data_IF_267241095351
#
_entry.id   IF_267241095351
#
_cell.length_a   1.000
_cell.length_b   1.000
_cell.length_c   1.000
_cell.angle_alpha   90.00
_cell.angle_beta   90.00
_cell.angle_gamma   90.00
#
_symmetry.space_group_name_H-M   'P 1'
#
loop_
_entity.id
_entity.type
_entity.pdbx_description
1 polymer ?
#
# COMPACT_ATOMS: atom_id res chain seq x y z
N UNK A 1 -20.00 -10.35 -3.93
CA UNK A 1 -19.69 -8.87 -3.60
C UNK A 1 -19.15 -8.90 -1.87
N UNK A 2 -18.27 -7.99 -1.99
CA UNK A 2 -18.25 -7.98 -0.44
C UNK A 2 -18.82 -6.56 -0.23
N UNK A 3 -19.70 -6.63 0.66
CA UNK A 3 -20.90 -5.59 1.20
C UNK A 3 -19.84 -4.44 1.70
N UNK A 4 -20.21 -3.02 1.20
CA UNK A 4 -19.12 -2.18 1.69
C UNK A 4 -20.30 -1.57 3.55
N UNK A 5 -19.56 -0.70 4.48
CA UNK A 5 -19.60 -0.32 5.35
C UNK A 5 -20.03 0.53 5.10
N UNK A 6 -21.12 1.59 5.91
CA UNK A 6 -21.06 3.16 5.37
C UNK A 6 -20.69 3.70 6.67
N UNK A 7 -20.25 4.60 6.50
CA UNK A 7 -19.82 5.42 7.19
C UNK A 7 -19.60 5.47 9.00
N UNK A 8 -21.23 5.49 9.41
CA UNK A 8 -21.61 5.15 10.65
C UNK A 8 -21.52 4.19 11.40
N UNK A 9 -21.66 2.61 10.50
CA UNK A 9 -21.34 1.58 10.68
C UNK A 9 -20.01 1.20 10.74
N UNK A 10 -18.79 1.71 10.06
CA UNK A 10 -17.88 1.84 10.65
C UNK A 10 -17.34 2.34 11.76
N UNK A 11 -17.45 3.64 12.02
CA UNK A 11 -17.50 4.27 13.38
C UNK A 11 -17.77 3.39 14.55
N UNK A 12 -18.63 2.52 14.51
CA UNK A 12 -19.60 1.68 15.65
C UNK A 12 -18.58 0.16 15.72
N UNK A 13 -18.07 -0.18 14.40
CA UNK A 13 -17.64 -1.68 14.53
C UNK A 13 -16.49 -1.26 14.84
N UNK A 14 -15.29 0.39 14.81
CA UNK A 14 -14.00 0.59 15.42
C UNK A 14 -14.53 0.75 17.00
N UNK A 15 -15.40 1.35 17.25
CA UNK A 15 -15.45 1.66 18.67
C UNK A 15 -15.95 -0.39 19.74
N UNK A 16 -16.42 -1.08 18.79
CA UNK A 16 -16.63 -2.10 19.46
C UNK A 16 -15.59 -3.02 19.30
N UNK A 17 -14.49 -2.62 18.41
CA UNK A 17 -12.78 -3.87 18.24
C UNK A 17 -11.93 -3.03 19.52
N UNK A 18 -12.21 -1.53 19.62
CA UNK A 18 -11.39 -0.91 20.27
C UNK A 18 -11.83 -1.10 22.19
N UNK A 19 -13.32 -1.10 22.29
CA UNK A 19 -13.21 -1.62 23.63
C UNK A 19 -13.07 -2.86 23.83
N UNK A 20 -13.20 -4.19 22.98
CA UNK A 20 -12.99 -5.46 23.14
C UNK A 20 -11.70 -5.71 23.46
N UNK A 21 -10.99 -4.61 22.79
CA UNK A 21 -9.33 -5.03 22.66
C UNK A 21 -9.24 -4.32 24.01
N UNK A 22 -9.66 -3.75 25.26
CA UNK A 22 -9.61 -2.81 26.61
C UNK A 22 -10.13 -3.58 27.25
N UNK A 23 -10.91 -4.17 27.39
CA UNK A 23 -12.14 -5.02 28.06
C UNK A 23 -12.02 -6.11 28.11
N UNK A 24 -11.91 -6.94 26.65
CA UNK A 24 -11.91 -8.79 26.65
C UNK A 24 -13.04 -8.95 26.38
N UNK A 25 -14.92 -7.99 26.82
CA UNK A 25 -15.99 -7.92 26.24
C UNK A 25 -16.51 -6.92 25.26
N UNK A 26 -17.92 -7.33 24.78
CA UNK A 26 -18.83 -6.42 23.96
C UNK A 26 -19.16 -5.04 24.77
N UNK A 27 -19.04 -3.84 24.05
CA UNK A 27 -19.84 -2.57 24.99
C UNK A 27 -21.53 -3.02 24.76
N UNK A 28 -22.20 -2.80 25.95
CA UNK A 28 -23.73 -2.95 26.07
C UNK A 28 -24.12 -1.58 24.92
N UNK A 29 -25.33 -1.77 24.42
CA UNK A 29 -26.20 -0.51 23.08
C UNK A 29 -25.92 0.76 24.03
N UNK A 30 -26.22 0.73 24.95
CA UNK A 30 -25.89 1.88 25.75
C UNK A 30 -24.55 2.57 25.81
N UNK A 31 -23.65 2.00 25.80
CA UNK A 31 -22.16 2.04 25.70
C UNK A 31 -22.15 2.65 24.40
N UNK A 32 -22.39 1.94 23.85
CA UNK A 32 -22.31 2.28 21.95
C UNK A 32 -23.28 3.21 21.47
N UNK A 33 -24.31 3.55 21.77
CA UNK A 33 -25.66 4.77 21.77
C UNK A 33 -24.68 6.30 22.49
N UNK A 34 -23.95 6.02 23.51
CA UNK A 34 -23.23 7.31 23.80
C UNK A 34 -22.01 7.76 23.69
N UNK A 35 -20.94 6.64 22.98
CA UNK A 35 -19.79 6.75 22.25
C UNK A 35 -20.18 7.25 20.82
N UNK A 36 -21.42 7.21 20.03
CA UNK A 36 -21.85 7.39 19.25
C UNK A 36 -22.73 8.75 19.05
N UNK A 37 -22.53 9.70 20.55
CA UNK A 37 -23.55 10.64 20.33
C UNK A 37 -24.98 10.56 20.12
N UNK A 38 -25.62 9.32 20.20
CA UNK A 38 -26.88 9.28 20.04
C UNK A 38 -27.72 8.94 21.22
N UNK A 39 -28.68 9.22 21.64
CA UNK A 39 -29.65 9.15 22.41
C UNK A 39 -31.06 7.85 22.46
N UNK A 40 -30.87 7.32 21.45
CA UNK A 40 -31.65 6.36 20.89
C UNK A 40 -30.63 4.78 20.73
N UNK A 41 -31.31 3.92 21.84
CA UNK A 41 -30.54 2.45 21.50
C UNK A 41 -30.81 2.46 19.97
N UNK A 42 -32.21 2.49 19.64
CA UNK A 42 -32.91 2.15 18.20
C UNK A 42 -31.65 1.87 16.94
N UNK A 43 -31.34 2.95 17.18
CA UNK A 43 -30.20 3.37 15.87
C UNK A 43 -29.10 2.48 15.54
N UNK A 44 -29.02 2.24 17.24
CA UNK A 44 -27.48 1.30 17.44
C UNK A 44 -28.06 -0.24 16.88
N UNK A 45 -29.06 -0.61 17.28
CA UNK A 45 -30.33 -2.31 16.86
C UNK A 45 -29.74 -2.31 15.28
N UNK A 46 -30.15 -1.37 14.56
CA UNK A 46 -30.23 -0.80 12.85
C UNK A 46 -28.44 -1.10 12.63
N UNK A 47 -28.06 -0.57 13.23
CA UNK A 47 -26.76 -0.27 12.54
C UNK A 47 -25.92 -1.92 12.64
N UNK A 48 -25.87 -2.67 13.75
CA UNK A 48 -25.71 -4.04 14.24
C UNK A 48 -26.33 -4.69 13.31
N UNK A 49 -27.91 -4.39 13.08
CA UNK A 49 -28.01 -5.41 12.05
C UNK A 49 -28.16 -5.64 10.58
N UNK A 50 -27.20 -4.23 9.89
CA UNK A 50 -27.05 -4.06 8.87
C UNK A 50 -25.46 -4.88 9.03
N UNK A 51 -24.64 -4.82 10.01
CA UNK A 51 -23.32 -4.83 10.03
C UNK A 51 -23.19 -6.48 10.25
N UNK A 52 -24.92 -7.02 10.75
CA UNK A 52 -24.30 -8.65 10.73
C UNK A 52 -24.71 -9.12 9.38
N UNK A 53 -26.26 -8.36 8.45
CA UNK A 53 -26.37 -8.98 7.37
C UNK A 53 -24.93 -8.81 6.02
N UNK A 54 -24.44 -7.54 6.63
CA UNK A 54 -23.53 -7.46 5.77
C UNK A 54 -21.95 -8.69 6.23
N UNK A 55 -22.41 -9.25 6.87
CA UNK A 55 -21.16 -10.22 7.53
C UNK A 55 -19.97 -9.71 8.46
N UNK A 56 -19.98 -8.77 8.97
CA UNK A 56 -19.03 -7.72 9.63
C UNK A 56 -18.97 -8.52 10.95
N UNK A 57 -19.96 -8.55 11.45
CA UNK A 57 -20.16 -9.41 13.36
C UNK A 57 -21.16 -10.34 13.51
N UNK A 58 -21.04 -11.19 14.55
CA UNK A 58 -22.27 -11.91 14.63
C UNK A 58 -22.35 -12.06 15.78
N UNK A 59 -23.98 -12.20 16.12
CA UNK A 59 -24.26 -12.21 17.63
C UNK A 59 -24.09 -13.63 18.25
N UNK A 60 -23.83 -13.85 19.17
CA UNK A 60 -23.55 -15.35 19.58
C UNK A 60 -24.57 -15.04 20.33
N UNK A 61 -25.52 -16.20 20.56
CA UNK A 61 -26.48 -16.82 21.24
C UNK A 61 -26.35 -16.81 22.81
N UNK A 62 -26.97 -16.80 24.11
CA UNK A 62 -26.89 -16.82 25.41
C UNK A 62 -25.69 -15.77 26.16
N UNK A 63 -25.71 -14.65 25.57
CA UNK A 63 -25.20 -13.34 26.68
C UNK A 63 -25.20 -12.06 25.83
N UNK A 64 -25.69 -11.56 26.45
CA UNK A 64 -26.10 -10.05 25.95
C UNK A 64 -24.85 -8.87 25.81
N UNK A 65 -23.83 -8.96 25.97
CA UNK A 65 -22.00 -9.11 25.63
C UNK A 65 -21.60 -9.79 24.75
N UNK A 66 -22.00 -10.26 23.92
CA UNK A 66 -21.25 -10.66 22.68
C UNK A 66 -21.69 -11.05 21.64
N UNK A 67 -20.77 -10.11 20.97
CA UNK A 67 -20.77 -9.43 19.32
C UNK A 67 -19.49 -10.12 19.35
N UNK A 68 -19.30 -11.15 18.07
CA UNK A 68 -17.99 -11.42 17.34
C UNK A 68 -17.76 -10.92 16.07
N UNK A 69 -16.44 -10.07 16.18
CA UNK A 69 -16.36 -9.39 14.63
C UNK A 69 -15.49 -10.31 13.78
N UNK A 70 -16.25 -10.36 12.53
CA UNK A 70 -16.04 -11.76 11.87
C UNK A 70 -14.91 -11.30 10.66
N UNK A 71 -15.01 -10.03 10.14
CA UNK A 71 -13.73 -9.52 9.23
C UNK A 71 -13.30 -8.38 9.66
N UNK A 72 -12.09 -8.25 9.99
CA UNK A 72 -10.75 -7.46 10.69
C UNK A 72 -10.05 -6.48 9.45
N UNK A 73 -10.41 -7.58 8.69
CA UNK A 73 -9.44 -7.15 7.30
C UNK A 73 -9.29 -5.78 6.64
N UNK A 74 -9.05 -4.49 6.83
CA UNK A 74 -8.72 -3.29 6.40
C UNK A 74 -9.47 -2.06 7.31
N UNK A 75 -10.38 -2.35 7.82
CA UNK A 75 -11.05 -1.11 8.61
C UNK A 75 -10.04 -0.49 9.19
N UNK A 76 -9.17 -0.37 9.76
CA UNK A 76 -8.20 0.08 10.40
C UNK A 76 -7.34 0.82 9.54
N UNK A 77 -7.34 0.96 8.04
CA UNK A 77 -6.54 2.00 7.08
C UNK A 77 -7.46 2.99 7.04
N UNK A 78 -9.01 2.83 7.41
CA UNK A 78 -9.51 3.75 6.28
C UNK A 78 -10.17 5.14 7.42
N UNK A 79 -9.96 4.66 9.14
CA UNK A 79 -10.25 5.80 9.44
C UNK A 79 -9.70 5.77 11.12
N UNK A 80 -8.97 6.98 11.31
CA UNK A 80 -8.66 7.16 12.46
C UNK A 80 -8.48 5.90 13.97
N UNK A 81 -7.82 4.57 13.52
CA UNK A 81 -6.62 4.63 14.28
C UNK A 81 -5.62 5.75 14.61
N UNK A 82 -5.76 5.79 16.05
CA UNK A 82 -4.45 6.89 16.09
C UNK A 82 -3.32 6.02 15.43
N UNK A 83 -2.46 6.49 14.32
CA UNK A 83 -1.95 5.95 13.62
C UNK A 83 -1.29 5.05 14.28
N UNK A 84 -1.11 3.78 13.90
CA UNK A 84 -0.05 2.69 14.49
C UNK A 84 1.07 3.56 13.99
N UNK A 85 1.67 4.08 14.49
CA UNK A 85 3.09 4.96 14.52
C UNK A 85 4.04 4.85 13.36
N UNK A 86 3.63 5.71 12.87
CA UNK A 86 3.81 5.45 11.01
C UNK A 86 5.65 4.68 11.95
N UNK A 87 5.86 3.76 10.85
CA UNK A 87 7.03 3.15 11.57
C UNK A 87 7.85 4.01 11.64
N UNK A 88 8.84 4.11 12.31
CA UNK A 88 10.30 4.71 12.10
C UNK A 88 10.67 5.24 11.13
N UNK A 89 10.75 6.42 10.61
CA UNK A 89 11.10 7.36 9.54
C UNK A 89 12.35 6.88 8.92
N UNK A 90 12.33 5.83 8.26
CA UNK A 90 14.20 5.91 7.98
C UNK A 90 14.43 6.47 6.22
N UNK A 91 15.67 7.20 6.94
CA UNK A 91 15.95 7.94 5.28
C UNK A 91 16.65 6.75 4.92
N UNK A 92 16.99 6.85 2.96
CA UNK A 92 16.96 6.13 2.36
C UNK A 92 17.86 7.14 1.24
N UNK A 93 19.09 6.89 0.66
CA UNK A 93 19.73 7.70 -0.41
C UNK A 93 18.61 7.82 -1.74
N UNK A 94 18.98 8.73 -2.45
CA UNK A 94 18.01 9.02 -3.37
C UNK A 94 18.92 9.28 -4.56
N UNK A 95 18.95 8.08 -5.07
CA UNK A 95 20.32 7.83 -5.60
C UNK A 95 20.42 8.23 -7.25
N UNK A 96 19.03 8.91 -7.84
CA UNK A 96 19.04 9.46 -9.04
C UNK A 96 17.58 9.25 -9.96
N UNK A 97 17.80 9.59 -10.84
CA UNK A 97 16.31 9.75 -12.09
C UNK A 97 16.25 8.49 -12.75
N UNK A 98 15.14 7.93 -12.98
CA UNK A 98 15.82 6.40 -13.78
C UNK A 98 14.86 6.72 -15.54
N UNK A 99 14.64 6.79 -16.41
CA UNK A 99 14.10 7.08 -17.27
C UNK A 99 14.31 6.03 -18.20
N UNK A 100 13.31 5.11 -19.49
CA UNK A 100 13.08 4.29 -19.94
C UNK A 100 14.53 4.37 -21.52
N UNK A 101 15.40 3.63 -21.14
CA UNK A 101 16.02 3.47 -22.42
C UNK A 101 17.27 4.27 -22.80
N UNK A 102 17.02 4.75 -21.27
CA UNK A 102 18.62 5.78 -21.01
C UNK A 102 19.28 5.96 -20.14
N UNK A 103 21.24 5.45 -19.57
CA UNK A 103 22.09 5.58 -18.88
C UNK A 103 20.77 6.24 -17.32
N UNK A 104 21.00 5.07 -15.84
CA UNK A 104 21.15 6.23 -15.12
C UNK A 104 21.69 7.57 -14.30
N UNK A 105 20.53 8.63 -14.66
CA UNK A 105 20.98 9.80 -14.28
C UNK A 105 20.97 10.15 -13.06
N UNK A 106 21.95 10.57 -12.52
CA UNK A 106 22.25 10.10 -10.93
C UNK A 106 21.89 11.99 -10.56
N UNK A 107 21.58 11.99 -9.19
CA UNK A 107 20.95 13.14 -8.77
C UNK A 107 22.10 14.00 -8.63
N UNK A 108 22.01 15.13 -8.69
CA UNK A 108 22.65 16.34 -8.77
C UNK A 108 23.28 16.31 -7.30
N UNK A 109 22.70 15.91 -6.37
CA UNK A 109 23.40 16.39 -4.89
C UNK A 109 23.79 14.35 -4.53
N UNK A 110 24.63 14.06 -4.40
CA UNK A 110 25.26 13.15 -3.70
C UNK A 110 24.67 12.44 -2.66
N UNK A 111 24.73 13.23 -1.93
CA UNK A 111 24.40 13.44 0.08
C UNK A 111 22.89 13.17 -0.19
N UNK A 112 21.85 13.43 -1.33
CA UNK A 112 20.76 13.23 -1.65
C UNK A 112 19.72 12.43 -1.09
N UNK A 113 18.78 13.03 0.13
CA UNK A 113 18.20 11.30 0.82
C UNK A 113 16.59 11.93 0.45
N UNK A 114 16.11 10.78 1.19
CA UNK A 114 14.56 10.65 0.65
C UNK A 114 13.70 9.53 1.96
N UNK A 115 13.19 10.58 3.13
CA UNK A 115 12.45 9.87 4.22
C UNK A 115 11.26 9.35 3.85
N UNK A 116 11.32 8.09 4.03
CA UNK A 116 9.90 7.14 3.87
C UNK A 116 9.59 6.29 5.13
N UNK A 117 8.60 5.78 5.41
CA UNK A 117 8.09 4.97 6.25
C UNK A 117 8.72 3.32 6.41
N UNK A 118 9.13 3.21 7.86
CA UNK A 118 9.73 1.70 7.87
C UNK A 118 8.86 0.80 7.13
N UNK A 119 7.42 1.05 6.87
CA UNK A 119 6.58 -0.17 6.70
C UNK A 119 6.37 -0.39 5.31
N UNK A 120 7.20 0.63 4.86
CA UNK A 120 7.10 0.89 3.05
C UNK A 120 8.13 -0.13 2.51
N UNK A 121 9.16 -0.86 3.36
CA UNK A 121 10.20 -1.74 2.97
C UNK A 121 10.09 -3.01 3.42
N UNK A 122 10.29 -4.41 3.10
CA UNK A 122 10.50 -5.57 3.69
C UNK A 122 11.28 -5.66 5.01
N UNK A 123 12.07 -4.73 5.10
CA UNK A 123 13.41 -4.26 6.21
C UNK A 123 14.89 -5.57 6.03
N UNK A 124 14.39 -6.38 4.93
CA UNK A 124 15.70 -7.45 5.26
C UNK A 124 16.92 -6.84 3.59
N UNK A 125 16.43 -6.31 2.98
CA UNK A 125 17.71 -6.01 2.07
C UNK A 125 18.09 -4.29 2.34
N UNK A 126 18.98 -3.75 1.54
CA UNK A 126 19.35 -2.35 1.10
C UNK A 126 18.38 -2.12 0.88
N UNK A 127 17.58 -0.78 0.65
CA UNK A 127 16.60 0.38 -0.10
C UNK A 127 17.36 1.56 -0.44
N UNK A 128 17.31 1.91 -1.50
CA UNK A 128 17.46 3.26 -2.18
C UNK A 128 16.39 3.66 -2.90
N UNK A 129 16.40 5.18 -3.35
CA UNK A 129 14.87 5.95 -3.97
C UNK A 129 15.47 5.97 -4.97
N UNK A 130 14.23 5.82 -6.74
CA UNK A 130 14.81 6.45 -7.77
C UNK A 130 13.66 7.69 -7.76
N UNK A 131 13.83 8.88 -9.06
CA UNK A 131 13.11 9.71 -9.39
C UNK A 131 12.15 8.65 -10.93
N UNK A 132 10.83 8.89 -11.12
CA UNK A 132 10.94 8.34 -12.60
C UNK A 132 10.44 9.65 -13.16
N UNK A 133 11.16 9.13 -14.39
CA UNK A 133 11.15 9.97 -16.05
C UNK A 133 10.43 9.64 -17.03
N UNK A 134 9.45 9.73 -17.24
CA UNK A 134 8.62 9.08 -18.19
C UNK A 134 7.25 8.69 -17.96
N UNK A 135 6.98 7.84 -18.93
CA UNK A 135 4.92 7.46 -19.01
C UNK A 135 5.48 5.66 -19.21
N UNK A 136 6.50 5.32 -19.41
CA UNK A 136 6.47 3.57 -19.15
C UNK A 136 5.77 2.74 -18.64
N UNK A 137 5.14 3.22 -17.29
CA UNK A 137 4.60 2.50 -16.39
C UNK A 137 3.02 3.03 -16.05
N UNK A 138 2.59 3.60 -16.80
CA UNK A 138 1.34 4.90 -16.44
C UNK A 138 0.14 3.59 -15.98
N UNK A 139 0.00 2.78 -16.70
CA UNK A 139 -1.35 2.12 -16.66
C UNK A 139 -1.02 0.98 -14.94
N UNK A 140 -0.11 1.31 -14.60
CA UNK A 140 0.50 0.47 -13.25
C UNK A 140 0.50 2.02 -12.08
N UNK A 141 -0.33 3.01 -12.67
CA UNK A 141 0.04 4.18 -12.07
C UNK A 141 1.10 4.83 -11.54
N UNK A 142 2.27 4.22 -12.00
CA UNK A 142 3.78 4.73 -11.91
C UNK A 142 3.60 5.96 -12.94
N UNK A 143 3.50 7.62 -12.10
CA UNK A 143 3.35 8.72 -13.26
C UNK A 143 5.18 9.14 -13.35
N UNK A 144 5.43 10.18 -14.23
CA UNK A 144 6.68 10.96 -14.05
C UNK A 144 6.69 11.43 -12.96
N UNK A 145 7.79 12.09 -12.22
CA UNK A 145 7.89 12.76 -11.20
C UNK A 145 7.77 11.77 -9.72
N UNK A 146 7.56 10.64 -9.86
CA UNK A 146 7.06 9.82 -8.97
C UNK A 146 8.20 9.32 -8.22
N UNK A 147 8.21 8.84 -7.32
CA UNK A 147 9.56 8.15 -6.41
C UNK A 147 8.99 6.94 -6.07
N UNK A 148 9.93 6.00 -6.48
CA UNK A 148 10.06 4.29 -6.10
C UNK A 148 11.23 4.04 -5.01
N UNK A 149 10.61 3.45 -4.13
CA UNK A 149 11.48 2.67 -3.26
C UNK A 149 11.85 1.44 -3.87
N UNK A 150 13.02 0.97 -3.74
CA UNK A 150 13.44 0.02 -4.48
C UNK A 150 14.34 -0.85 -3.59
N UNK A 151 13.96 -2.64 -3.13
CA UNK A 151 15.19 -2.86 -2.26
C UNK A 151 15.72 -3.84 -3.60
N UNK A 152 17.56 -3.61 -3.19
CA UNK A 152 18.06 -4.25 -3.77
C UNK A 152 18.62 -5.75 -4.18
N UNK A 153 18.21 -6.03 -5.39
CA UNK A 153 18.55 -8.00 -5.31
C UNK A 153 18.84 -8.21 -7.19
N UNK A 154 19.42 -9.16 -7.26
CA UNK A 154 19.52 -9.48 -8.53
C UNK A 154 18.58 -10.08 -9.39
N UNK A 155 18.11 -10.76 -8.80
CA UNK A 155 16.77 -11.81 -8.85
C UNK A 155 15.16 -11.00 -8.61
N UNK A 156 14.43 -11.27 -10.13
CA UNK A 156 13.17 -10.92 -9.84
C UNK A 156 11.88 -12.06 -10.06
N UNK A 157 10.75 -11.78 -9.83
CA UNK A 157 9.57 -13.06 -9.93
C UNK A 157 8.83 -12.18 -11.05
N UNK A 158 8.12 -13.25 -11.86
CA UNK A 158 7.10 -12.88 -12.77
C UNK A 158 6.11 -11.66 -12.39
N UNK A 159 6.38 -10.68 -13.10
CA UNK A 159 5.09 -9.33 -12.90
C UNK A 159 5.52 -8.56 -12.05
N UNK A 160 6.97 -8.65 -11.19
CA UNK A 160 8.01 -7.40 -10.26
C UNK A 160 7.59 -6.80 -11.40
N UNK A 161 7.95 -5.08 -10.83
CA UNK A 161 8.61 -4.30 -11.26
C UNK A 161 9.84 -3.75 -10.61
N UNK A 162 10.57 -3.87 -11.80
CA UNK A 162 12.26 -4.42 -12.11
C UNK A 162 13.03 -2.66 -12.02
N UNK A 163 14.41 -2.28 -11.25
CA UNK A 163 14.62 -1.73 -11.96
C UNK A 163 16.22 -2.56 -12.53
N UNK A 164 16.10 -2.80 -13.92
CA UNK A 164 17.15 -3.17 -14.85
C UNK A 164 18.43 -2.30 -15.49
N UNK A 165 19.41 -2.58 -15.49
CA UNK A 165 20.28 -2.05 -16.75
C UNK A 165 19.98 -3.32 -17.69
N UNK A 166 19.70 -2.96 -19.11
CA UNK A 166 19.85 -3.70 -20.05
C UNK A 166 20.98 -3.24 -21.10
N UNK A 167 21.36 -3.88 -22.19
CA UNK A 167 22.42 -3.99 -22.91
C UNK A 167 24.06 -3.43 -22.69
N UNK A 168 23.62 -2.12 -23.66
CA UNK A 168 25.24 -1.07 -23.15
C UNK A 168 24.61 -0.03 -21.95
N UNK A 169 24.36 -1.26 -20.46
CA UNK A 169 23.61 -0.34 -19.65
C UNK A 169 22.78 0.69 -19.35
N UNK A 170 21.92 0.52 -20.19
CA UNK A 170 20.98 1.55 -20.37
C UNK A 170 19.58 0.85 -19.47
N UNK A 171 19.29 1.89 -18.47
CA UNK A 171 18.28 1.76 -17.33
C UNK A 171 17.14 1.27 -17.78
N UNK A 172 15.71 0.91 -17.23
CA UNK A 172 15.02 0.63 -17.15
C UNK A 172 14.24 0.23 -16.08
N UNK A 173 12.64 0.69 -15.97
CA UNK A 173 11.60 0.76 -14.78
C UNK A 173 10.83 0.08 -15.86
N UNK A 174 10.50 -1.89 -15.55
CA UNK A 174 9.21 -2.37 -16.23
C UNK A 174 9.04 -3.42 -15.57
N UNK A 175 8.06 -4.12 -15.99
CA UNK A 175 7.30 -5.10 -15.29
C UNK A 175 8.21 -6.57 -15.75
N UNK A 176 9.09 -7.11 -15.12
CA UNK A 176 9.65 -8.55 -15.36
C UNK A 176 8.86 -10.24 -16.05
N UNK A 177 9.45 -10.50 -16.86
CA UNK A 177 8.71 -11.51 -16.84
C UNK A 177 9.80 -12.62 -17.60
N UNK A 178 10.05 -14.19 -17.13
CA UNK A 178 10.78 -14.88 -17.72
C UNK A 178 9.84 -15.98 -18.17
N UNK A 179 10.16 -16.10 -19.74
CA UNK A 179 9.19 -16.77 -20.40
C UNK A 179 9.76 -17.90 -21.41
N UNK A 180 9.90 -19.30 -21.56
CA UNK A 180 10.52 -19.71 -22.32
C UNK A 180 11.95 -19.58 -22.24
N UNK A 181 12.44 -19.13 -21.04
CA UNK A 181 14.27 -19.20 -20.98
C UNK A 181 14.15 -17.99 -21.64
N UNK A 182 13.60 -16.98 -21.90
CA UNK A 182 13.53 -15.20 -22.49
C UNK A 182 13.19 -14.98 -21.38
N UNK A 183 13.81 -13.70 -21.14
CA UNK A 183 13.07 -12.42 -20.43
C UNK A 183 12.26 -11.18 -21.23
N UNK A 184 11.52 -11.26 -20.69
CA UNK A 184 10.86 -9.94 -21.39
C UNK A 184 10.18 -9.00 -20.38
N UNK A 185 10.56 -7.76 -20.84
CA UNK A 185 10.56 -6.40 -19.94
C UNK A 185 9.70 -5.73 -20.10
N UNK A 186 8.12 -5.75 -19.92
CA UNK A 186 7.06 -5.24 -20.49
C UNK A 186 6.98 -3.91 -19.46
N UNK A 187 6.43 -2.78 -20.66
CA UNK A 187 6.30 -1.57 -19.94
C UNK A 187 4.13 -2.11 -19.68
N UNK A 188 3.98 -1.06 -18.54
CA UNK A 188 2.47 -0.67 -18.27
C UNK A 188 2.33 0.23 -19.09
N UNK A 189 2.18 0.25 -20.50
CA UNK A 189 1.73 1.65 -21.15
C UNK A 189 1.74 0.56 -22.43
N UNK A 190 0.26 0.64 -22.84
CA UNK A 190 0.02 0.02 -23.75
C UNK A 190 0.79 0.66 -25.83
N UNK A 191 0.60 2.03 -25.47
CA UNK A 191 1.46 2.48 -26.81
C UNK A 191 3.21 2.05 -26.44
N UNK A 192 3.51 1.01 -26.10
CA UNK A 192 5.31 0.91 -26.03
C UNK A 192 4.82 -0.61 -25.69
N UNK A 193 6.40 -1.33 -26.49
CA UNK A 193 6.80 -2.62 -27.08
C UNK A 193 7.17 -3.06 -25.64
N UNK A 194 6.73 -4.38 -25.94
CA UNK A 194 8.45 -4.91 -24.97
C UNK A 194 9.77 -5.12 -25.03
N UNK A 195 10.59 -4.98 -24.31
CA UNK A 195 11.77 -5.14 -24.50
C UNK A 195 11.97 -6.71 -24.52
N UNK A 196 12.99 -7.28 -25.44
CA UNK A 196 13.47 -8.17 -25.23
C UNK A 196 14.88 -8.25 -24.98
N UNK A 197 16.12 -8.18 -24.06
CA UNK A 197 17.31 -7.68 -23.79
C UNK A 197 18.35 -9.08 -24.19
N UNK A 198 19.14 -8.74 -24.70
CA UNK A 198 19.91 -10.20 -24.72
C UNK A 198 21.26 -9.86 -23.69
N UNK A 199 21.05 -8.32 -22.62
CA UNK A 199 22.08 -8.90 -21.58
C UNK A 199 21.04 -7.80 -20.70
N UNK A 200 20.90 -8.46 -19.39
CA UNK A 200 20.07 -8.08 -18.59
C UNK A 200 20.59 -8.11 -16.94
N UNK A 201 20.81 -6.88 -16.24
CA UNK A 201 21.35 -6.94 -14.69
C UNK A 201 20.12 -6.01 -13.92
N UNK A 202 19.29 -6.69 -13.07
CA UNK A 202 18.33 -6.39 -12.40
C UNK A 202 19.41 -5.74 -11.10
N UNK A 203 18.52 -4.43 -10.81
CA UNK A 203 19.15 -3.77 -9.73
C UNK A 203 18.52 -3.58 -8.61
N UNK A 204 17.15 -4.23 -8.39
CA UNK A 204 16.52 -3.94 -7.48
C UNK A 204 15.21 -4.50 -7.98
N UNK A 205 14.35 -4.72 -6.70
CA UNK A 205 12.58 -4.46 -7.15
C UNK A 205 11.68 -3.57 -6.76
N UNK A 206 10.41 -2.93 -7.12
CA UNK A 206 9.83 -1.81 -6.46
C UNK A 206 9.14 -2.51 -5.51
N UNK A 207 9.13 -1.87 -4.56
CA UNK A 207 8.25 -1.88 -3.02
C UNK A 207 7.12 -1.41 -3.02
N UNK A 208 8.07 0.04 -2.96
CA UNK A 208 6.89 1.21 -2.95
C UNK A 208 6.82 2.29 -3.96
N UNK A 209 5.76 3.18 -3.42
CA UNK A 209 5.97 4.18 -4.68
C UNK A 209 5.04 5.90 -3.62
N UNK A 210 5.81 6.81 -3.96
CA UNK A 210 5.65 7.95 -3.13
C UNK A 210 5.52 9.24 -4.13
N UNK A 211 4.20 9.73 -4.24
CA UNK A 211 3.70 11.00 -4.87
C UNK A 211 3.77 11.85 -4.39
N UNK A 212 4.08 12.73 -4.31
CA UNK A 212 4.41 14.72 -3.77
C UNK A 212 3.24 15.45 -4.99
N UNK A 213 2.17 15.94 -4.56
CA UNK A 213 1.59 16.75 -5.01
C UNK A 213 1.52 17.87 -4.21
N UNK A 214 2.24 18.41 -5.64
CA UNK A 214 3.25 20.49 -5.20
C UNK A 214 1.57 21.32 -5.40
N UNK A 215 0.89 21.23 -3.77
CA UNK A 215 0.15 22.11 -4.08
C UNK A 215 0.60 23.49 -4.31
N UNK A 216 0.67 24.74 -5.10
CA UNK A 216 0.52 25.76 -5.14
C UNK A 216 0.16 26.21 -3.84
N UNK A 217 0.81 27.08 -3.01
CA UNK A 217 1.05 28.18 -2.21
C UNK A 217 0.24 29.73 -2.90
#
# INVERSE_FOLDING_TARGET
>A
MTAVLYRRERELLNYIMQFQEQHGYSPTLREMADAMGRNSVSTIHALIRSMVDKGYIQKVEGNTRTLKVLKRDNIGLLMGATPKAIGPTITLPLMGYIAAGKPLEPYTDPEATFAVASDMMSGKRTSYVLQVKGSSMIEDGILDGDFVVIEKTETAKNGDIVVALVDDNLATLKRFYKENDRIVLKPANSQMDPIYPDQIAIQGVVVSLVRRFNFLS
#
